data_IF_125850082846
#
_entry.id   IF_125850082846
#
_cell.length_a   1.000
_cell.length_b   1.000
_cell.length_c   1.000
_cell.angle_alpha   90.00
_cell.angle_beta   90.00
_cell.angle_gamma   90.00
#
_symmetry.space_group_name_H-M   'P 1'
#
loop_
_entity.id
_entity.type
_entity.pdbx_description
1 polymer ?
#
# COMPACT_ATOMS: atom_id res chain seq x y z
N UNK A 1 -0.75 35.72 -11.74
CA UNK A 1 -0.87 33.97 -12.25
C UNK A 1 -0.20 32.92 -11.14
N UNK A 2 -0.39 32.30 -10.42
CA UNK A 2 0.12 31.17 -9.47
C UNK A 2 -0.40 29.81 -10.37
N UNK A 3 0.25 29.23 -9.96
CA UNK A 3 0.23 27.67 -10.57
C UNK A 3 0.63 26.90 -8.80
N UNK A 4 -0.30 26.34 -8.44
CA UNK A 4 -0.19 25.53 -6.73
C UNK A 4 0.35 24.16 -6.79
N UNK A 5 0.67 24.15 -6.13
CA UNK A 5 1.22 22.55 -5.58
C UNK A 5 -0.51 21.66 -5.69
N UNK A 6 -0.72 20.40 -6.17
CA UNK A 6 -1.89 19.55 -6.35
C UNK A 6 -2.12 18.61 -6.55
N UNK A 7 -2.50 17.68 -6.17
CA UNK A 7 -3.15 16.69 -7.20
C UNK A 7 -3.92 16.19 -7.65
N UNK A 8 -4.17 15.92 -8.92
CA UNK A 8 -5.19 16.10 -9.54
C UNK A 8 -6.33 14.30 -9.94
N UNK A 9 -5.02 13.28 -9.18
CA UNK A 9 -5.67 11.77 -9.87
C UNK A 9 -4.53 11.15 -8.55
N UNK A 10 -5.08 10.14 -8.18
CA UNK A 10 -4.64 9.03 -7.73
C UNK A 10 -5.80 7.69 -7.84
N UNK A 11 -5.03 6.71 -8.44
CA UNK A 11 -5.30 5.97 -8.98
C UNK A 11 -4.60 4.07 -8.02
N UNK A 12 -5.49 3.69 -7.37
CA UNK A 12 -5.42 2.61 -6.35
C UNK A 12 -6.22 1.33 -6.82
N UNK A 13 -5.57 0.33 -7.67
CA UNK A 13 -6.05 -0.56 -7.69
C UNK A 13 -6.31 -1.56 -6.61
N UNK A 14 -7.07 -2.60 -6.17
CA UNK A 14 -7.35 -3.30 -5.52
C UNK A 14 -6.38 -4.75 -5.70
N UNK A 15 -6.31 -4.70 -4.18
CA UNK A 15 -5.06 -6.24 -3.98
C UNK A 15 -6.30 -6.97 -3.88
N UNK A 16 -5.90 -8.31 -4.11
CA UNK A 16 -6.28 -9.57 -4.32
C UNK A 16 -5.17 -10.82 -3.97
N UNK A 17 -5.31 -11.33 -2.75
CA UNK A 17 -4.29 -12.07 -2.79
C UNK A 17 -4.71 -13.42 -3.01
N UNK A 18 -6.36 -14.21 -3.62
CA UNK A 18 -6.66 -14.79 -4.39
C UNK A 18 -7.27 -16.20 -2.75
N UNK A 19 -7.30 -17.32 -3.72
CA UNK A 19 -7.40 -18.18 -2.17
C UNK A 19 -6.66 -19.08 -2.10
N UNK A 20 -6.66 -19.67 -0.40
CA UNK A 20 -5.71 -21.19 -0.14
C UNK A 20 -6.27 -21.42 1.05
N UNK A 21 -5.97 -22.42 1.12
CA UNK A 21 -6.05 -23.23 2.90
C UNK A 21 -5.37 -22.75 3.79
N UNK A 22 -3.88 -22.85 3.45
CA UNK A 22 -3.07 -22.30 4.84
C UNK A 22 -2.25 -20.99 4.33
N UNK A 23 -1.85 -20.22 5.17
CA UNK A 23 -1.41 -19.32 5.05
C UNK A 23 0.07 -18.87 4.37
N UNK A 24 1.09 -19.79 4.37
CA UNK A 24 2.39 -20.43 3.42
C UNK A 24 1.94 -20.77 2.68
N UNK A 25 0.80 -20.47 2.05
CA UNK A 25 0.19 -20.87 0.28
C UNK A 25 0.26 -19.57 -0.45
N UNK A 26 -0.49 -18.52 0.40
CA UNK A 26 -0.28 -17.62 -0.66
C UNK A 26 1.03 -16.67 -0.92
N UNK A 27 1.09 -16.45 -2.43
CA UNK A 27 1.80 -15.66 -2.75
C UNK A 27 2.28 -13.98 -2.46
N UNK A 28 3.02 -13.69 -2.87
CA UNK A 28 3.13 -11.95 -2.59
C UNK A 28 2.62 -11.42 -3.82
N UNK A 29 1.61 -10.55 -3.58
CA UNK A 29 0.86 -9.24 -4.39
C UNK A 29 1.54 -8.18 -4.84
N UNK A 30 2.14 -7.50 -6.03
CA UNK A 30 2.78 -6.53 -6.68
C UNK A 30 1.60 -5.74 -6.93
N UNK A 31 1.47 -4.90 -7.17
CA UNK A 31 0.92 -3.53 -7.68
C UNK A 31 1.55 -2.35 -7.85
N UNK A 32 0.77 -1.02 -8.70
CA UNK A 32 1.64 0.13 -8.51
C UNK A 32 0.26 1.13 -8.43
N UNK A 33 0.39 2.23 -7.97
CA UNK A 33 -0.22 3.05 -6.94
C UNK A 33 0.24 4.28 -8.41
N UNK A 34 -0.58 4.90 -8.83
CA UNK A 34 -0.27 5.75 -9.67
C UNK A 34 -0.87 7.21 -8.87
N UNK A 35 0.13 8.17 -9.09
CA UNK A 35 -0.28 9.67 -8.41
C UNK A 35 -0.08 10.78 -9.79
N UNK A 36 -0.47 11.45 -9.48
CA UNK A 36 -0.90 12.77 -10.70
C UNK A 36 -0.28 14.10 -9.93
N UNK A 37 0.18 14.50 -10.06
CA UNK A 37 0.27 15.64 -8.99
C UNK A 37 1.25 17.11 -10.16
N UNK A 38 0.83 18.32 -9.58
CA UNK A 38 1.51 19.43 -10.39
C UNK A 38 3.12 18.99 -10.81
N UNK A 39 3.41 19.25 -12.05
CA UNK A 39 5.14 19.58 -12.72
C UNK A 39 5.81 19.64 -11.68
N UNK A 40 6.86 19.17 -11.11
CA UNK A 40 8.27 19.46 -10.22
C UNK A 40 7.98 19.40 -8.87
N UNK A 41 6.55 19.06 -8.37
CA UNK A 41 6.20 19.02 -6.85
C UNK A 41 6.61 17.70 -6.23
N UNK A 42 6.83 18.20 -4.90
CA UNK A 42 7.68 17.49 -3.94
C UNK A 42 6.45 16.81 -3.08
N UNK A 43 6.48 15.68 -2.97
CA UNK A 43 5.11 15.28 -1.88
C UNK A 43 5.71 14.10 -1.32
N UNK A 44 4.97 13.71 -0.50
CA UNK A 44 5.27 12.17 0.31
C UNK A 44 3.70 11.52 -0.05
N UNK A 45 3.26 10.21 0.09
CA UNK A 45 2.67 9.05 0.12
C UNK A 45 2.51 8.29 0.70
N UNK A 46 1.25 8.41 1.65
CA UNK A 46 1.08 6.92 2.62
C UNK A 46 0.05 6.58 2.56
N UNK A 47 -0.10 5.61 3.50
CA UNK A 47 -0.90 4.11 3.12
C UNK A 47 -1.21 4.44 4.59
N UNK A 48 -2.37 4.67 4.78
CA UNK A 48 -2.87 4.15 6.35
C UNK A 48 -3.09 2.73 6.75
N UNK A 49 -3.19 2.16 8.36
CA UNK A 49 -2.71 1.08 8.69
C UNK A 49 -3.94 0.00 8.71
N UNK A 50 -5.10 0.65 7.87
CA UNK A 50 -6.00 0.07 7.61
C UNK A 50 -7.10 -0.08 8.88
N UNK A 51 -8.30 -0.76 9.02
CA UNK A 51 -8.67 -0.74 9.76
C UNK A 51 -8.91 -1.71 11.03
N UNK A 52 -8.23 -2.22 10.95
CA UNK A 52 -7.97 -3.50 12.03
C UNK A 52 -6.61 -3.62 11.99
N UNK A 53 -5.52 -2.42 12.31
CA UNK A 53 -4.09 -2.74 12.98
C UNK A 53 -4.26 -2.91 14.08
N UNK A 54 -3.11 -4.08 14.17
CA UNK A 54 -2.86 -4.79 15.64
C UNK A 54 -1.44 -4.70 15.64
N UNK A 55 -0.75 -4.46 17.26
CA UNK A 55 0.55 -4.57 17.34
C UNK A 55 1.28 -3.40 16.10
N UNK A 56 1.87 -4.32 15.15
CA UNK A 56 3.14 -3.79 14.22
C UNK A 56 2.28 -3.96 12.82
N UNK A 57 1.36 -4.71 12.48
CA UNK A 57 1.01 -5.05 11.36
C UNK A 57 -0.30 -4.55 10.75
N UNK A 58 -0.61 -4.66 9.76
CA UNK A 58 -2.24 -4.44 9.20
C UNK A 58 -2.80 -6.01 9.38
N UNK A 59 -3.84 -6.05 9.57
CA UNK A 59 -5.13 -7.11 9.95
C UNK A 59 -5.89 -6.73 8.47
N UNK A 60 -6.45 -7.97 8.41
CA UNK A 60 -7.44 -8.08 7.56
C UNK A 60 -8.78 -8.95 8.11
N UNK A 61 -10.15 -8.69 8.40
CA UNK A 61 -11.02 -9.61 8.87
C UNK A 61 -11.97 -10.03 8.56
N UNK A 62 -12.04 -11.06 9.16
CA UNK A 62 -13.66 -11.66 8.94
C UNK A 62 -14.27 -12.20 10.29
N UNK A 63 -15.47 -11.24 10.60
CA UNK A 63 -16.05 -11.31 11.51
C UNK A 63 -15.04 -11.13 12.61
N UNK A 64 -14.95 -11.90 13.59
CA UNK A 64 -14.11 -11.53 14.97
C UNK A 64 -12.75 -12.48 14.36
N UNK A 65 -12.15 -13.15 13.85
CA UNK A 65 -11.10 -13.78 12.97
C UNK A 65 -10.07 -12.79 12.43
N UNK A 66 -8.72 -12.74 12.50
CA UNK A 66 -7.96 -11.76 12.05
C UNK A 66 -6.85 -12.26 10.99
N UNK A 67 -6.40 -11.61 9.80
CA UNK A 67 -5.11 -12.24 9.29
C UNK A 67 -4.12 -11.15 8.70
N UNK A 68 -3.34 -11.25 9.51
CA UNK A 68 -2.18 -10.26 9.24
C UNK A 68 -1.78 -10.29 7.92
N UNK A 69 -1.34 -9.00 7.52
CA UNK A 69 -0.73 -9.24 6.01
C UNK A 69 0.13 -7.59 6.54
N UNK A 70 1.19 -7.23 5.08
CA UNK A 70 1.20 -5.77 5.45
C UNK A 70 1.67 -5.65 4.05
N UNK A 71 2.47 -4.31 3.56
CA UNK A 71 2.90 -3.48 2.78
C UNK A 71 3.92 -3.11 2.90
N UNK A 72 4.59 -3.24 1.69
CA UNK A 72 6.00 -2.90 1.46
C UNK A 72 6.11 -1.94 0.27
N UNK A 73 7.35 -1.05 0.09
CA UNK A 73 8.12 -0.16 -0.94
C UNK A 73 8.74 -1.19 -1.81
N UNK A 74 8.29 -0.90 -2.96
CA UNK A 74 8.91 -1.67 -4.08
C UNK A 74 8.69 -2.97 -4.05
N UNK A 75 9.61 -3.54 -4.84
CA UNK A 75 9.54 -5.11 -4.62
C UNK A 75 10.07 -6.19 -4.05
N UNK A 76 10.56 -5.64 -2.74
CA UNK A 76 10.88 -6.42 -1.83
C UNK A 76 9.75 -6.44 -0.68
N UNK A 77 10.19 -6.72 0.93
CA UNK A 77 8.95 -7.25 1.96
C UNK A 77 10.35 -6.34 3.25
N UNK A 78 10.85 -5.29 2.58
CA UNK A 78 11.55 -4.85 3.98
C UNK A 78 11.55 -3.92 4.19
N UNK A 79 10.74 -2.59 3.26
CA UNK A 79 10.72 -1.41 3.25
C UNK A 79 8.86 -1.07 3.82
N UNK A 80 8.22 -0.92 5.03
CA UNK A 80 7.09 -0.83 5.21
C UNK A 80 6.14 0.09 4.76
N UNK A 81 5.52 -0.09 4.08
CA UNK A 81 4.30 1.88 3.87
C UNK A 81 3.33 1.78 4.25
N UNK A 82 3.50 2.94 5.13
CA UNK A 82 3.15 3.41 6.27
C UNK A 82 2.35 4.88 6.33
N UNK A 83 1.93 5.34 7.15
CA UNK A 83 1.08 6.62 7.27
C UNK A 83 1.56 7.65 7.74
N UNK A 84 2.97 6.90 8.53
CA UNK A 84 3.35 8.70 8.84
C UNK A 84 5.31 8.76 9.17
N UNK A 85 5.92 9.45 8.90
CA UNK A 85 7.67 9.08 9.38
C UNK A 85 8.43 8.52 8.00
N UNK A 86 8.91 8.14 8.44
CA UNK A 86 9.82 7.45 7.46
C UNK A 86 9.13 6.40 6.50
N UNK A 87 7.99 6.38 7.11
CA UNK A 87 7.13 4.83 6.57
C UNK A 87 6.55 5.26 5.38
N UNK A 88 6.20 6.25 5.14
CA UNK A 88 5.83 7.34 3.77
C UNK A 88 6.76 7.39 2.69
N UNK A 89 5.78 7.29 1.70
CA UNK A 89 6.92 7.42 0.41
C UNK A 89 7.05 8.49 -0.08
N UNK A 90 8.70 8.81 -0.29
CA UNK A 90 8.40 10.18 -0.87
C UNK A 90 8.85 9.96 -2.51
N UNK A 91 8.11 11.03 -3.17
CA UNK A 91 8.10 11.54 -4.43
C UNK A 91 9.09 11.32 -5.53
N UNK A 92 10.47 11.94 -4.79
CA UNK A 92 11.77 11.39 -4.92
C UNK A 92 12.32 10.41 -5.41
N UNK A 93 11.51 9.19 -4.77
CA UNK A 93 12.25 7.87 -4.68
C UNK A 93 11.05 6.70 -5.56
N UNK A 94 9.64 7.59 -6.21
CA UNK A 94 8.96 7.19 -6.46
C UNK A 94 9.95 5.81 -7.43
N UNK A 95 8.84 4.51 -7.91
CA UNK A 95 9.51 3.69 -9.13
C UNK A 95 9.52 3.56 -10.15
N UNK A 96 8.96 4.82 -10.56
CA UNK A 96 9.14 5.34 -11.95
C UNK A 96 7.98 6.78 -11.86
N UNK A 97 8.57 7.33 -12.99
CA UNK A 97 7.89 8.80 -13.61
C UNK A 97 7.94 8.58 -14.73
N UNK A 98 6.63 8.58 -15.70
CA UNK A 98 6.00 8.50 -16.68
C UNK A 98 6.60 9.64 -17.77
N UNK A 99 6.29 9.61 -18.89
CA UNK A 99 6.44 10.23 -20.48
C UNK A 99 6.21 11.78 -20.07
N UNK A 100 4.76 11.70 -19.54
CA UNK A 100 4.15 13.26 -19.26
C UNK A 100 5.05 14.22 -18.16
N UNK A 101 6.12 13.30 -17.59
CA UNK A 101 6.63 14.27 -16.07
C UNK A 101 5.88 14.34 -14.88
N UNK A 102 4.58 14.01 -14.85
CA UNK A 102 3.82 14.65 -14.17
C UNK A 102 3.31 13.11 -13.46
N UNK A 103 3.18 12.10 -14.17
CA UNK A 103 2.26 10.83 -13.30
C UNK A 103 3.74 10.02 -12.59
N UNK A 104 3.69 9.79 -11.34
CA UNK A 104 4.45 9.10 -10.45
C UNK A 104 3.71 7.84 -10.09
N UNK A 105 4.61 6.55 -10.41
CA UNK A 105 4.44 4.73 -10.03
C UNK A 105 4.44 4.59 -9.07
N UNK A 106 4.02 4.58 -7.93
CA UNK A 106 4.36 3.59 -6.31
C UNK A 106 4.27 1.96 -6.97
N UNK A 107 5.25 1.33 -7.31
CA UNK A 107 5.14 -0.05 -7.00
C UNK A 107 5.66 -0.51 -5.71
N UNK A 108 4.21 -1.51 -5.26
CA UNK A 108 4.77 -1.80 -3.85
C UNK A 108 4.00 -3.46 -3.90
N UNK A 109 4.82 -4.33 -2.88
CA UNK A 109 4.25 -5.49 -2.57
C UNK A 109 3.94 -5.87 -1.17
N UNK A 110 2.61 -6.85 -1.44
CA UNK A 110 1.99 -6.96 -0.48
C UNK A 110 2.06 -8.29 -0.08
N UNK A 111 2.35 -8.77 0.83
CA UNK A 111 2.64 -10.19 1.75
C UNK A 111 1.57 -10.12 3.13
N UNK A 112 1.25 -11.55 3.13
CA UNK A 112 0.34 -12.39 4.15
C UNK A 112 1.40 -13.05 4.80
N UNK A 113 1.75 -12.94 6.48
CA UNK A 113 2.74 -13.01 7.19
C UNK A 113 2.60 -14.45 7.44
N UNK A 114 3.70 -14.88 7.05
CA UNK A 114 3.64 -16.80 7.41
C UNK A 114 4.00 -16.99 8.71
N UNK A 115 4.44 -16.47 9.63
CA UNK A 115 4.43 -16.75 10.89
C UNK A 115 3.15 -16.91 11.71
N UNK A 116 2.35 -16.41 11.63
CA UNK A 116 1.10 -16.24 12.20
C UNK A 116 0.23 -17.67 11.99
N UNK A 117 -0.41 -18.54 12.84
CA UNK A 117 -1.07 -19.78 12.75
C UNK A 117 -2.45 -19.26 11.22
N UNK A 118 -2.58 -20.36 10.59
CA UNK A 118 -4.32 -19.75 9.47
C UNK A 118 -4.65 -19.56 10.75
N UNK A 119 -6.00 -18.97 10.47
CA UNK A 119 -7.11 -18.85 11.18
C UNK A 119 -8.30 -19.31 10.40
N UNK A 120 -9.32 -19.23 10.93
CA UNK A 120 -10.29 -20.03 10.64
C UNK A 120 -10.80 -19.72 9.12
N UNK A 121 -11.55 -20.73 8.40
CA UNK A 121 -12.11 -20.63 6.97
C UNK A 121 -12.82 -19.11 6.90
N UNK A 122 -12.53 -18.39 5.93
CA UNK A 122 -13.40 -17.19 5.21
C UNK A 122 -13.11 -16.07 4.41
N UNK A 123 -13.60 -15.32 4.60
CA UNK A 123 -13.23 -14.12 3.20
C UNK A 123 -12.98 -12.89 4.42
N UNK A 124 -11.53 -12.90 3.80
CA UNK A 124 -10.60 -11.44 4.87
C UNK A 124 -10.56 -10.63 4.08
N UNK A 125 -10.95 -9.13 4.41
CA UNK A 125 -10.85 -8.23 3.70
C UNK A 125 -9.95 -7.05 4.65
N UNK A 126 -9.51 -5.99 4.63
CA UNK A 126 -9.63 -4.91 4.86
C UNK A 126 -9.53 -3.57 4.10
N UNK A 127 -9.48 -2.49 4.41
CA UNK A 127 -9.55 -0.84 3.47
C UNK A 127 -8.35 -0.11 4.07
N UNK A 128 -7.96 0.10 3.02
CA UNK A 128 -6.07 1.08 3.01
C UNK A 128 -6.31 2.21 2.42
N UNK A 129 -6.29 2.93 2.67
CA UNK A 129 -6.30 4.84 2.46
C UNK A 129 -5.21 5.44 2.03
N UNK A 130 -5.64 5.68 0.79
CA UNK A 130 -4.08 6.43 0.43
C UNK A 130 -4.39 7.82 0.54
N UNK A 131 -3.23 8.54 0.59
CA UNK A 131 -2.70 10.28 0.94
C UNK A 131 -1.86 10.73 0.62
N UNK A 132 -2.14 11.80 0.22
CA UNK A 132 -0.61 12.78 -0.57
C UNK A 132 -0.78 13.74 0.28
N UNK A 133 0.86 13.96 0.93
CA UNK A 133 0.96 15.42 1.90
C UNK A 133 2.39 15.73 1.12
N UNK A 134 2.55 17.23 0.82
CA UNK A 134 3.01 18.16 0.42
C UNK A 134 4.25 18.92 1.41
#
# INVERSE_FOLDING_TARGET
MVITNDCTTITAPNVSFGSASLVGSFSTVQQTINVVCSKGSTYTVGLSNGSYFSGTTRQMASGANRLAYDIYKGTTTTNRWGPSGSDRWSSATSTSLNADTVTRNFTYTAQILTTQNTPAAGNYSDRVVVDVAF
#
